data_IF_701703761747
#
_entry.id   IF_701703761747
#
_cell.length_a   1.000
_cell.length_b   1.000
_cell.length_c   1.000
_cell.angle_alpha   90.00
_cell.angle_beta   90.00
_cell.angle_gamma   90.00
#
_symmetry.space_group_name_H-M   'P 1'
#
loop_
_entity.id
_entity.type
_entity.pdbx_description
1 polymer ?
#
# COMPACT_ATOMS: atom_id res chain seq x y z
N UNK A 1 10.58 -20.37 -9.22
CA UNK A 1 9.95 -19.41 -10.23
C UNK A 1 10.61 -19.33 -11.18
N UNK A 2 10.48 -19.01 -12.61
CA UNK A 2 11.33 -18.66 -13.67
C UNK A 2 11.14 -17.06 -13.89
N UNK A 3 12.65 -16.68 -13.85
CA UNK A 3 12.67 -15.13 -13.57
C UNK A 3 11.68 -14.01 -14.37
N UNK A 4 11.35 -14.60 -15.51
CA UNK A 4 10.24 -13.70 -16.43
C UNK A 4 9.23 -13.45 -15.78
N UNK A 5 8.55 -14.51 -15.19
CA UNK A 5 7.11 -14.60 -14.51
C UNK A 5 7.17 -13.39 -12.91
N UNK A 6 8.44 -13.76 -12.58
CA UNK A 6 8.91 -13.06 -11.09
C UNK A 6 8.83 -10.97 -12.10
N UNK A 7 9.45 -11.10 -13.12
CA UNK A 7 9.50 -9.50 -13.64
C UNK A 7 8.28 -9.27 -14.09
N UNK A 8 7.37 -9.82 -14.73
CA UNK A 8 5.84 -9.24 -14.80
C UNK A 8 4.81 -9.00 -13.58
N UNK A 9 5.07 -10.17 -13.16
CA UNK A 9 4.38 -9.87 -11.78
C UNK A 9 5.26 -8.39 -10.86
N UNK A 10 6.33 -8.16 -10.61
CA UNK A 10 6.70 -6.88 -10.18
C UNK A 10 6.17 -5.78 -11.25
N UNK A 11 6.24 -6.22 -12.80
CA UNK A 11 5.81 -5.12 -13.39
C UNK A 11 4.31 -4.26 -13.27
N UNK A 12 3.70 -5.43 -13.06
CA UNK A 12 2.04 -5.31 -12.85
C UNK A 12 1.33 -4.79 -11.39
N UNK A 13 2.35 -5.46 -10.81
CA UNK A 13 1.86 -4.66 -8.87
C UNK A 13 2.74 -3.22 -8.96
N UNK A 14 3.79 -2.99 -9.67
CA UNK A 14 4.70 -1.76 -9.29
C UNK A 14 3.97 -0.73 -10.38
N UNK A 15 2.94 -1.51 -11.57
CA UNK A 15 2.58 -0.33 -12.11
C UNK A 15 3.66 0.15 -13.39
N UNK A 16 4.69 -0.56 -13.97
CA UNK A 16 5.80 -0.30 -13.99
C UNK A 16 5.66 -0.28 -15.70
N UNK A 17 6.78 0.85 -16.41
CA UNK A 17 5.67 0.76 -18.03
C UNK A 17 6.53 -0.04 -18.84
N UNK A 18 7.14 -0.49 -18.16
CA UNK A 18 8.22 -1.69 -19.43
C UNK A 18 9.17 -2.63 -18.42
N UNK A 19 9.56 -3.61 -18.83
CA UNK A 19 10.25 -5.18 -18.30
C UNK A 19 11.43 -4.71 -17.59
N UNK A 20 12.25 -3.44 -18.76
CA UNK A 20 13.38 -3.16 -17.86
C UNK A 20 13.84 -2.50 -16.72
N UNK A 21 12.67 -1.35 -16.61
CA UNK A 21 12.47 -1.77 -15.05
C UNK A 21 11.87 -2.01 -13.93
N UNK A 22 11.22 -3.32 -14.74
CA UNK A 22 10.81 -4.27 -13.62
C UNK A 22 12.10 -5.22 -13.07
N UNK A 23 13.14 -5.49 -14.40
CA UNK A 23 14.30 -6.00 -14.06
C UNK A 23 15.07 -5.37 -13.24
N UNK A 24 15.16 -4.09 -13.35
CA UNK A 24 16.06 -3.45 -12.69
C UNK A 24 15.73 -2.60 -11.22
N UNK A 25 14.35 -2.93 -10.98
CA UNK A 25 13.54 -2.49 -9.94
C UNK A 25 13.99 -4.32 -8.90
N UNK A 26 13.65 -5.15 -9.41
CA UNK A 26 14.16 -7.31 -8.64
C UNK A 26 15.49 -6.37 -8.51
N UNK A 27 16.29 -6.12 -9.76
CA UNK A 27 18.03 -6.29 -8.73
C UNK A 27 18.48 -5.54 -8.02
N UNK A 28 18.22 -4.30 -8.17
CA UNK A 28 18.51 -3.10 -7.25
C UNK A 28 17.75 -3.41 -5.26
N UNK A 29 16.58 -3.87 -5.28
CA UNK A 29 15.93 -4.31 -4.19
C UNK A 29 16.84 -5.84 -3.69
N UNK A 30 17.17 -6.87 -4.16
CA UNK A 30 17.56 -8.09 -3.89
C UNK A 30 19.14 -7.55 -3.54
N UNK A 31 19.69 -6.68 -3.99
CA UNK A 31 21.03 -5.92 -4.03
C UNK A 31 21.31 -5.36 -2.58
N UNK A 32 19.96 -4.82 -2.82
CA UNK A 32 19.81 -4.24 -1.05
C UNK A 32 19.52 -4.70 -0.05
N UNK A 33 18.77 -5.44 -0.52
CA UNK A 33 18.48 -6.72 0.88
C UNK A 33 19.51 -7.54 1.56
N UNK A 34 20.43 -8.15 0.08
CA UNK A 34 21.53 -9.00 -0.09
C UNK A 34 22.48 -8.55 1.02
N UNK A 35 22.78 -7.08 1.59
CA UNK A 35 23.84 -6.08 1.91
C UNK A 35 23.29 -5.94 3.18
N UNK A 36 22.25 -6.24 3.58
CA UNK A 36 21.52 -6.48 4.64
C UNK A 36 21.82 -7.44 5.37
N UNK A 37 21.70 -8.97 4.33
CA UNK A 37 22.28 -9.86 4.74
C UNK A 37 23.77 -10.63 5.56
N UNK A 38 23.89 -11.30 6.50
CA UNK A 38 25.22 -11.59 7.05
C UNK A 38 26.18 -12.17 5.45
N UNK A 39 27.16 -12.58 5.49
CA UNK A 39 27.73 -12.94 4.59
C UNK A 39 27.73 -14.67 3.86
N UNK A 40 27.39 -15.13 4.75
CA UNK A 40 26.87 -16.42 4.53
C UNK A 40 25.53 -16.85 4.39
N UNK A 41 24.43 -15.58 4.46
CA UNK A 41 23.03 -16.15 3.80
C UNK A 41 23.23 -15.38 2.47
N UNK A 42 23.99 -14.79 2.35
CA UNK A 42 23.96 -14.36 0.59
C UNK A 42 24.48 -15.32 -0.43
N UNK A 43 25.21 -16.61 0.24
CA UNK A 43 25.17 -17.46 -0.85
C UNK A 43 23.97 -18.28 -0.95
N UNK A 44 23.22 -18.64 0.03
CA UNK A 44 21.98 -19.28 0.00
C UNK A 44 20.94 -18.18 -1.02
N UNK A 45 20.74 -16.93 -0.60
CA UNK A 45 19.67 -16.20 -1.88
C UNK A 45 20.45 -15.83 -2.91
N UNK A 46 21.51 -16.26 -3.07
CA UNK A 46 22.19 -16.49 -4.95
C UNK A 46 21.68 -17.66 -5.52
N UNK A 47 21.91 -19.19 -4.51
CA UNK A 47 21.20 -20.47 -5.07
C UNK A 47 19.94 -20.66 -5.22
N UNK A 48 19.07 -19.61 -4.54
CA UNK A 48 17.73 -19.61 -5.08
C UNK A 48 17.39 -18.45 -6.07
N UNK A 49 18.14 -17.61 -6.49
CA UNK A 49 18.02 -16.64 -7.60
C UNK A 49 18.82 -17.13 -8.65
N UNK A 50 17.63 -16.49 -10.09
CA UNK A 50 18.05 -17.10 -11.57
C UNK A 50 19.71 -16.51 -11.75
N UNK A 51 20.02 -17.66 -12.34
CA UNK A 51 21.31 -16.76 -12.99
C UNK A 51 21.81 -14.89 -13.19
N UNK A 52 20.97 -14.53 -13.65
CA UNK A 52 21.15 -12.95 -14.16
C UNK A 52 20.69 -12.21 -12.83
N UNK A 53 20.59 -12.94 -11.78
CA UNK A 53 20.79 -12.12 -10.72
C UNK A 53 21.27 -12.28 -9.39
N UNK A 54 22.17 -13.35 -9.93
CA UNK A 54 23.63 -13.87 -9.35
C UNK A 54 24.58 -12.78 -8.66
N UNK A 55 24.86 -11.78 -9.81
CA UNK A 55 25.59 -10.65 -9.44
C UNK A 55 24.95 -9.56 -8.42
N UNK A 56 23.93 -9.84 -8.37
CA UNK A 56 23.19 -8.84 -7.15
C UNK A 56 23.43 -9.40 -5.83
N UNK A 57 23.20 -10.89 -5.62
CA UNK A 57 23.62 -11.53 -4.11
C UNK A 57 25.17 -10.97 -4.07
N UNK A 58 25.68 -11.24 -4.64
CA UNK A 58 26.80 -11.66 -4.54
C UNK A 58 27.89 -10.12 -4.13
N UNK A 59 27.31 -8.92 -3.66
CA UNK A 59 28.51 -8.38 -3.28
C UNK A 59 29.31 -8.29 -1.94
N UNK A 60 30.63 -8.07 -2.26
CA UNK A 60 31.51 -8.08 -1.25
C UNK A 60 31.30 -7.48 -0.28
N UNK A 61 31.49 -7.06 1.20
CA UNK A 61 31.71 -6.30 1.84
C UNK A 61 31.21 -6.56 3.69
N UNK A 62 31.02 -5.99 4.43
CA UNK A 62 30.16 -6.59 5.46
C UNK A 62 28.77 -6.40 5.93
N UNK A 63 28.21 -6.73 6.79
CA UNK A 63 27.04 -6.47 6.37
C UNK A 63 25.98 -4.85 7.02
N UNK A 64 25.87 -4.30 5.93
CA UNK A 64 25.66 -3.13 6.48
C UNK A 64 23.87 -2.91 7.56
N UNK A 65 23.84 -2.66 8.54
CA UNK A 65 22.83 -2.02 9.08
C UNK A 65 22.11 -1.02 8.92
N UNK A 66 21.00 -1.43 8.19
CA UNK A 66 20.49 -0.23 7.82
C UNK A 66 18.66 -0.58 8.53
N UNK A 67 18.43 0.55 9.03
CA UNK A 67 16.94 1.23 9.37
C UNK A 67 16.08 0.92 7.96
N UNK A 68 14.78 0.92 7.77
CA UNK A 68 13.81 0.66 6.68
C UNK A 68 14.37 2.39 5.66
N UNK A 69 14.33 3.40 6.39
CA UNK A 69 14.36 4.51 5.98
C UNK A 69 15.55 4.40 5.08
N UNK A 70 16.75 3.76 5.72
CA UNK A 70 17.91 4.23 4.77
C UNK A 70 18.01 3.53 3.36
N UNK A 71 17.19 2.21 3.91
CA UNK A 71 17.21 0.49 2.90
C UNK A 71 16.44 1.16 1.73
N UNK A 72 15.39 2.28 1.77
CA UNK A 72 14.02 2.71 0.64
C UNK A 72 15.02 3.96 0.38
N UNK A 73 15.99 4.71 0.74
CA UNK A 73 16.80 5.86 0.18
C UNK A 73 17.91 5.33 -0.58
N UNK A 74 18.09 3.98 -0.61
CA UNK A 74 19.07 3.54 -1.27
C UNK A 74 18.70 2.43 -2.49
N UNK A 75 17.69 2.70 -2.07
CA UNK A 75 17.02 1.48 -3.62
C UNK A 75 16.00 2.81 -4.15
N UNK A 76 15.67 4.06 -3.81
CA UNK A 76 15.57 5.15 -4.72
C UNK A 76 16.80 5.83 -5.50
N UNK A 77 17.92 5.75 -4.44
CA UNK A 77 19.43 6.25 -5.01
C UNK A 77 19.27 5.37 -6.55
N UNK A 78 19.57 4.18 -6.43
CA UNK A 78 20.08 2.76 -7.45
C UNK A 78 18.86 3.25 -8.67
N UNK A 79 17.89 3.24 -8.19
CA UNK A 79 17.03 3.42 -9.32
C UNK A 79 16.12 4.99 -10.12
N UNK A 80 17.13 5.83 -9.57
CA UNK A 80 16.94 7.34 -9.65
C UNK A 80 15.24 7.63 -9.49
N UNK A 81 14.58 7.20 -8.71
CA UNK A 81 13.43 7.53 -8.10
C UNK A 81 12.87 7.83 -6.99
N UNK A 82 11.92 7.96 -6.41
CA UNK A 82 12.09 8.80 -5.18
C UNK A 82 11.33 7.65 -3.74
N UNK A 83 12.02 7.93 -2.68
CA UNK A 83 11.61 7.22 -1.39
C UNK A 83 10.51 6.14 -1.61
N UNK A 84 9.34 7.12 -1.79
CA UNK A 84 7.78 6.49 -1.81
C UNK A 84 7.85 5.63 -2.84
N UNK A 85 8.58 5.62 -4.04
CA UNK A 85 8.13 4.67 -5.14
C UNK A 85 9.05 3.86 -4.78
N UNK A 86 10.54 3.99 -4.66
CA UNK A 86 11.37 3.02 -4.10
C UNK A 86 10.73 1.91 -3.14
N UNK A 87 9.94 2.38 -1.84
CA UNK A 87 9.23 1.51 -1.22
C UNK A 87 8.40 0.70 -1.68
N UNK A 88 7.46 1.48 -2.47
CA UNK A 88 6.30 0.28 -3.35
C UNK A 88 6.98 -0.64 -4.49
N UNK A 89 7.84 -0.27 -5.11
CA UNK A 89 8.90 -1.20 -5.66
C UNK A 89 9.35 -2.27 -5.03
N UNK A 90 10.15 -2.02 -3.82
CA UNK A 90 10.43 -2.89 -2.99
C UNK A 90 9.44 -3.75 -2.75
N UNK A 91 8.42 -3.17 -2.05
CA UNK A 91 6.78 -4.10 -1.39
C UNK A 91 6.56 -5.30 -2.62
N UNK A 92 6.48 -4.61 -4.14
CA UNK A 92 5.98 -5.21 -4.96
C UNK A 92 7.09 -6.24 -5.36
N UNK A 93 8.29 -6.54 -5.50
CA UNK A 93 9.11 -7.30 -5.22
C UNK A 93 9.20 -8.67 -4.11
N UNK A 94 9.23 -8.58 -3.08
CA UNK A 94 9.12 -9.28 -2.39
C UNK A 94 7.75 -10.15 -1.81
N UNK A 95 6.31 -8.82 -2.44
CA UNK A 95 5.39 -9.68 -2.79
C UNK A 95 5.55 -10.65 -3.68
N UNK A 96 6.15 -10.33 -5.03
CA UNK A 96 5.81 -11.53 -5.94
C UNK A 96 6.95 -12.78 -5.74
N UNK A 97 8.15 -12.33 -4.92
CA UNK A 97 8.77 -13.31 -4.23
C UNK A 97 7.95 -14.30 -3.66
N UNK A 98 7.01 -13.82 -2.80
CA UNK A 98 6.95 -14.70 -1.68
C UNK A 98 5.23 -16.03 -2.58
N UNK A 99 5.30 -14.62 -3.56
CA UNK A 99 3.80 -15.89 -4.40
C UNK A 99 4.96 -17.16 -5.28
N UNK A 100 6.29 -17.11 -6.02
CA UNK A 100 6.84 -17.77 -6.35
C UNK A 100 7.73 -18.30 -5.63
N UNK A 101 8.70 -17.81 -4.50
CA UNK A 101 9.56 -18.46 -3.43
C UNK A 101 9.55 -18.13 -2.27
N UNK A 102 8.28 -18.62 -1.81
CA UNK A 102 7.77 -18.49 -0.20
C UNK A 102 8.85 -18.73 0.93
N UNK A 103 10.08 -19.79 0.52
CA UNK A 103 10.96 -19.95 1.36
C UNK A 103 11.75 -19.30 1.47
N UNK A 104 12.34 -18.59 0.51
CA UNK A 104 12.81 -16.89 0.24
C UNK A 104 12.62 -16.26 1.01
N UNK A 105 11.17 -16.23 0.96
CA UNK A 105 10.54 -14.58 2.20
C UNK A 105 11.01 -15.16 3.24
N UNK A 106 10.16 -16.45 3.40
CA UNK A 106 10.97 -17.10 4.76
C UNK A 106 11.63 -16.33 5.53
N UNK A 107 13.35 -17.28 4.76
CA UNK A 107 14.57 -16.51 4.99
C UNK A 107 14.84 -15.63 5.78
N UNK A 108 14.37 -14.87 4.55
CA UNK A 108 14.65 -12.91 4.61
C UNK A 108 13.59 -12.17 6.00
N UNK A 109 12.28 -12.69 6.28
CA UNK A 109 11.66 -12.55 7.44
C UNK A 109 12.44 -13.16 8.62
N UNK A 110 12.96 -14.19 8.85
CA UNK A 110 13.67 -14.67 9.81
C UNK A 110 15.35 -13.64 10.25
N UNK A 111 15.62 -12.93 9.10
CA UNK A 111 17.01 -12.54 9.41
C UNK A 111 17.05 -11.14 9.13
N UNK A 112 15.94 -10.76 8.77
CA UNK A 112 15.91 -9.20 8.51
C UNK A 112 15.34 -8.03 10.00
N UNK A 113 15.99 -7.26 10.22
CA UNK A 113 15.47 -6.51 11.52
C UNK A 113 13.98 -6.30 11.24
N UNK A 114 13.25 -6.05 12.23
CA UNK A 114 12.27 -5.84 12.01
C UNK A 114 10.95 -4.66 11.78
N UNK A 115 12.49 -3.41 11.76
CA UNK A 115 11.80 -1.98 11.20
C UNK A 115 12.34 -1.83 9.56
N UNK A 116 12.96 -3.11 8.88
CA UNK A 116 12.42 -3.19 7.54
C UNK A 116 11.43 -4.06 7.23
N UNK A 117 11.39 -5.36 7.83
CA UNK A 117 9.92 -5.61 7.95
C UNK A 117 8.82 -5.04 7.65
N UNK A 118 8.55 -3.92 8.17
CA UNK A 118 7.74 -3.72 8.76
C UNK A 118 7.38 -2.30 7.63
N UNK A 119 8.66 -1.86 7.07
CA UNK A 119 8.82 -0.75 5.78
C UNK A 119 8.64 -1.87 4.53
N UNK A 120 9.42 -2.80 4.62
CA UNK A 120 9.06 -3.47 2.86
C UNK A 120 8.11 -4.86 3.10
N UNK A 121 7.06 -5.06 3.86
CA UNK A 121 6.38 -6.06 4.21
C UNK A 121 5.72 -6.11 5.65
N UNK A 122 4.95 -4.73 5.57
CA UNK A 122 3.63 -4.36 6.19
C UNK A 122 2.71 -5.60 6.69
N UNK A 123 2.24 -6.03 8.02
CA UNK A 123 1.65 -7.30 8.12
C UNK A 123 0.06 -6.82 7.29
N UNK A 124 0.17 -8.35 6.94
CA UNK A 124 -1.59 -8.59 6.36
C UNK A 124 -2.50 -8.60 7.71
N UNK A 125 -3.06 -8.35 7.59
CA UNK A 125 -4.22 -8.45 8.44
C UNK A 125 -4.84 -10.00 8.43
N UNK A 126 -5.09 -10.16 9.86
CA UNK A 126 -5.50 -11.86 10.23
C UNK A 126 -6.66 -12.35 9.66
N UNK A 127 -6.81 -13.76 9.71
CA UNK A 127 -7.44 -14.73 8.58
C UNK A 127 -8.96 -14.65 8.29
N UNK A 128 -9.70 -14.07 9.32
CA UNK A 128 -10.96 -13.68 8.96
C UNK A 128 -11.45 -12.75 7.97
N UNK A 129 -10.37 -12.45 7.09
CA UNK A 129 -10.84 -11.44 6.00
C UNK A 129 -10.42 -11.83 4.46
N UNK A 130 -10.52 -13.49 4.49
CA UNK A 130 -10.05 -13.62 3.53
C UNK A 130 -11.42 -14.23 2.14
N UNK A 131 -11.66 -13.42 1.50
CA UNK A 131 -11.88 -13.27 0.20
C UNK A 131 -10.84 -12.98 -0.71
N UNK A 132 -9.29 -13.37 -1.03
CA UNK A 132 -8.37 -13.22 -1.28
C UNK A 132 -8.07 -14.04 -2.67
N UNK A 133 -8.49 -14.23 -3.89
CA UNK A 133 -7.46 -14.50 -4.99
C UNK A 133 -7.01 -13.23 -5.62
N UNK A 134 -5.76 -13.35 -5.83
CA UNK A 134 -4.74 -12.63 -5.80
C UNK A 134 -4.71 -10.96 -5.32
N UNK A 135 -3.46 -10.60 -5.16
CA UNK A 135 -2.87 -9.41 -5.03
C UNK A 135 -2.46 -8.53 -5.62
N UNK A 136 -2.92 -7.24 -5.98
CA UNK A 136 -2.53 -6.25 -7.24
C UNK A 136 -3.62 -5.36 -7.87
N UNK A 137 -4.39 -5.64 -7.77
CA UNK A 137 -5.45 -5.20 -8.11
C UNK A 137 -6.82 -4.48 -7.31
N UNK A 138 -7.30 -3.47 -6.89
CA UNK A 138 -8.92 -3.89 -5.80
C UNK A 138 -9.65 -3.87 -7.14
N UNK A 139 -10.19 -5.31 -6.34
CA UNK A 139 -11.14 -6.48 -7.00
C UNK A 139 -12.48 -5.23 -6.65
N UNK A 140 -12.79 -4.99 -7.72
CA UNK A 140 -14.62 -4.03 -7.91
C UNK A 140 -15.64 -4.98 -7.10
N UNK A 141 -16.24 -4.53 -6.11
CA UNK A 141 -17.33 -4.80 -5.29
C UNK A 141 -18.27 -4.79 -5.80
N UNK A 142 -19.01 -6.20 -6.12
CA UNK A 142 -20.53 -6.57 -6.77
C UNK A 142 -21.37 -5.39 -6.30
N UNK A 143 -22.73 -5.70 -7.17
CA UNK A 143 -23.23 -4.92 -6.55
C UNK A 143 -24.25 -5.06 -5.13
N UNK A 144 -24.23 -6.31 -5.47
CA UNK A 144 -24.52 -6.58 -3.41
C UNK A 144 -23.86 -6.44 -2.40
N UNK A 145 -22.46 -6.33 -2.97
CA UNK A 145 -21.39 -5.86 -2.25
C UNK A 145 -21.54 -4.55 -1.32
N UNK A 146 -21.77 -3.60 -2.26
CA UNK A 146 -21.70 -2.54 -1.91
C UNK A 146 -22.97 -2.09 -1.62
N UNK A 147 -24.16 -2.57 -1.69
CA UNK A 147 -25.40 -2.22 -1.14
C UNK A 147 -25.56 -3.01 0.29
N UNK A 148 -24.55 -4.08 0.74
CA UNK A 148 -24.67 -4.52 1.71
C UNK A 148 -23.39 -3.56 2.64
N UNK A 149 -22.46 -2.85 2.06
CA UNK A 149 -21.37 -2.10 2.45
C UNK A 149 -22.57 -0.77 3.28
N UNK A 150 -23.20 -0.05 1.66
CA UNK A 150 -23.93 0.68 2.38
C UNK A 150 -25.37 0.70 3.48
N UNK A 151 -25.57 -0.23 3.69
CA UNK A 151 -26.56 -0.61 4.93
C UNK A 151 -25.70 -0.01 6.11
N UNK A 152 -24.25 -0.24 6.04
CA UNK A 152 -23.83 -0.58 7.85
C UNK A 152 -22.86 0.97 7.57
N UNK A 153 -22.74 2.00 7.08
CA UNK A 153 -21.91 2.90 6.71
C UNK A 153 -23.11 3.95 6.95
N UNK A 154 -22.89 5.36 7.47
CA UNK A 154 -23.88 6.38 8.18
C UNK A 154 -24.45 7.56 6.81
N UNK A 155 -25.09 7.46 6.52
CA UNK A 155 -25.49 8.59 5.42
C UNK A 155 -24.89 8.27 3.86
N UNK A 156 -24.19 7.31 3.86
CA UNK A 156 -23.71 6.99 2.61
C UNK A 156 -24.58 6.20 1.47
N UNK A 157 -24.36 7.03 0.08
CA UNK A 157 -25.03 6.47 -0.90
C UNK A 157 -24.35 6.04 -2.21
N UNK A 158 -24.36 5.48 -3.09
CA UNK A 158 -23.92 5.25 -4.42
C UNK A 158 -24.20 4.03 -5.01
N UNK A 159 -23.28 3.21 -5.76
CA UNK A 159 -23.09 2.08 -6.05
C UNK A 159 -21.87 1.90 -6.99
N UNK A 160 -21.45 0.84 -7.82
CA UNK A 160 -20.80 0.40 -7.90
C UNK A 160 -19.30 0.98 -8.48
N UNK A 161 -19.95 1.95 -9.26
CA UNK A 161 -19.27 3.19 -9.32
C UNK A 161 -18.67 4.06 -8.99
N UNK A 162 -19.05 4.69 -8.17
CA UNK A 162 -19.03 5.27 -6.65
C UNK A 162 -20.18 5.78 -5.34
N UNK A 163 -19.33 5.56 -4.51
CA UNK A 163 -19.85 6.64 -3.16
C UNK A 163 -19.91 7.28 -2.50
N UNK A 164 -20.82 8.39 -1.88
CA UNK A 164 -20.59 9.39 -1.40
C UNK A 164 -21.53 9.20 -0.08
N UNK A 165 -20.95 10.56 0.15
CA UNK A 165 -21.78 10.92 2.07
C UNK A 165 -21.55 12.81 1.39
N UNK A 166 -22.72 13.19 1.88
CA UNK A 166 -23.06 14.83 2.65
C UNK A 166 -23.01 14.80 3.92
N UNK A 167 -22.68 15.78 4.39
CA UNK A 167 -21.46 16.15 5.77
C UNK A 167 -22.42 17.40 5.95
N UNK A 168 -23.25 17.63 6.68
CA UNK A 168 -23.79 19.33 7.20
C UNK A 168 -23.22 19.76 8.45
N UNK A 169 -21.97 20.77 7.94
CA UNK A 169 -21.36 21.11 9.66
C UNK A 169 -21.30 22.75 9.06
N UNK A 170 -21.47 23.69 9.94
CA UNK A 170 -20.65 25.09 9.82
C UNK A 170 -19.49 25.16 8.96
N UNK A 171 -19.00 26.19 8.25
CA UNK A 171 -18.23 26.21 7.73
C UNK A 171 -16.54 26.29 8.09
N UNK A 172 -16.28 27.27 9.52
CA UNK A 172 -15.48 27.07 9.76
C UNK A 172 -15.21 25.74 10.68
N UNK A 173 -15.73 24.79 10.78
CA UNK A 173 -15.70 23.41 11.11
C UNK A 173 -15.23 22.52 9.48
N UNK A 174 -15.44 22.74 8.16
CA UNK A 174 -14.87 22.28 7.29
C UNK A 174 -13.57 22.13 7.14
N UNK A 175 -12.76 22.73 7.03
CA UNK A 175 -11.09 22.74 7.20
C UNK A 175 -10.63 21.23 8.24
N UNK A 176 -11.07 21.35 9.16
CA UNK A 176 -10.88 20.29 9.87
C UNK A 176 -10.85 18.77 10.02
N UNK A 177 -12.05 18.99 9.67
CA UNK A 177 -12.44 17.55 8.92
C UNK A 177 -12.31 17.21 7.59
N UNK A 178 -12.44 18.06 6.79
CA UNK A 178 -11.83 17.99 5.48
C UNK A 178 -9.77 17.20 5.94
N UNK A 179 -9.18 18.14 6.83
CA UNK A 179 -7.90 17.86 6.70
C UNK A 179 -7.55 16.35 7.65
N UNK A 180 -8.22 15.94 8.35
CA UNK A 180 -8.70 14.88 9.25
C UNK A 180 -8.89 13.47 8.04
N UNK A 181 -9.85 13.56 7.29
CA UNK A 181 -10.03 12.73 6.55
C UNK A 181 -8.92 12.59 5.21
N UNK A 182 -8.30 13.52 5.12
CA UNK A 182 -7.09 13.52 4.36
C UNK A 182 -6.15 12.67 4.61
N UNK A 183 -5.67 13.12 6.00
CA UNK A 183 -4.99 11.94 7.11
C UNK A 183 -5.37 10.92 6.84
N UNK A 184 -6.77 10.14 7.23
CA UNK A 184 -6.62 8.72 6.85
C UNK A 184 -6.62 8.46 5.24
N UNK A 185 -7.18 8.97 4.69
CA UNK A 185 -7.13 8.68 3.24
C UNK A 185 -5.05 8.39 2.78
N UNK A 186 -4.41 9.56 3.34
CA UNK A 186 -2.90 9.37 2.94
C UNK A 186 -2.56 7.90 3.93
N UNK A 187 -3.09 7.35 5.34
CA UNK A 187 -2.65 6.36 5.91
C UNK A 187 -3.00 4.84 5.25
N UNK A 188 -4.52 4.86 4.21
CA UNK A 188 -4.92 3.87 3.67
C UNK A 188 -4.11 3.79 1.94
N UNK A 189 -3.26 5.17 1.75
CA UNK A 189 -2.84 5.18 0.77
C UNK A 189 -3.95 5.11 -0.04
N UNK A 190 -5.05 5.94 -0.28
CA UNK A 190 -6.16 5.55 -0.85
C UNK A 190 -6.90 7.65 -0.78
N UNK A 191 -7.95 7.87 -1.72
CA UNK A 191 -8.32 9.22 -1.99
C UNK A 191 -9.68 9.80 -1.85
N UNK A 192 -9.98 10.81 -1.31
CA UNK A 192 -11.18 11.01 -0.66
C UNK A 192 -11.49 12.60 -2.31
N UNK A 193 -12.23 12.43 -2.86
CA UNK A 193 -12.74 13.51 -3.57
C UNK A 193 -13.79 14.38 -2.86
N UNK A 194 -13.41 15.59 -2.35
CA UNK A 194 -13.86 15.95 -1.43
C UNK A 194 -14.76 17.87 -2.43
N UNK A 195 -15.73 18.08 -2.18
CA UNK A 195 -16.63 18.99 -2.56
C UNK A 195 -17.00 19.83 -1.34
N UNK A 196 -17.03 21.14 -1.44
CA UNK A 196 -17.32 22.14 -0.31
C UNK A 196 -18.27 22.70 -1.10
N UNK A 197 -19.59 23.39 -0.44
CA UNK A 197 -20.62 24.17 -0.80
C UNK A 197 -21.04 24.66 0.16
N UNK A 198 -21.56 25.77 0.75
CA UNK A 198 -22.51 26.42 2.24
C UNK A 198 -22.18 26.07 3.31
N UNK A 199 -22.89 25.20 3.67
CA UNK A 199 -22.53 24.61 4.99
C UNK A 199 -22.82 23.05 5.21
N UNK A 200 -22.14 22.47 3.90
CA UNK A 200 -22.11 21.19 3.64
C UNK A 200 -20.62 20.60 3.22
N UNK A 201 -20.16 19.41 3.33
CA UNK A 201 -19.04 19.07 2.64
C UNK A 201 -19.58 17.52 1.91
N UNK A 202 -19.33 17.29 0.90
CA UNK A 202 -19.07 15.92 0.11
C UNK A 202 -18.20 15.11 0.40
N UNK A 203 -18.07 13.91 0.45
CA UNK A 203 -17.05 13.05 -0.04
C UNK A 203 -17.62 12.02 -1.30
N UNK A 204 -16.53 11.96 -1.94
CA UNK A 204 -16.97 10.73 -2.80
C UNK A 204 -15.35 9.84 -3.38
N UNK A 205 -15.91 8.73 -3.23
CA UNK A 205 -14.58 7.74 -3.12
C UNK A 205 -15.38 6.75 -4.02
N UNK A 206 -13.65 6.21 -4.85
CA UNK A 206 -14.17 5.12 -6.34
C UNK A 206 -12.44 4.87 -6.31
N UNK A 207 -12.57 4.06 -6.67
CA UNK A 207 -10.99 3.40 -7.10
C UNK A 207 -10.89 3.18 -8.21
N UNK A 208 -9.83 4.13 -8.96
CA UNK A 208 -9.23 3.90 -10.36
C UNK A 208 -10.15 4.49 -11.45
N UNK A 209 -9.78 4.11 -12.88
CA UNK A 209 -10.30 5.22 -13.58
C UNK A 209 -10.55 4.26 -14.85
N UNK A 210 -11.88 3.90 -15.51
CA UNK A 210 -13.18 4.22 -15.21
C UNK A 210 -13.59 3.55 -13.86
N UNK A 211 -13.94 4.67 -12.61
CA UNK A 211 -14.02 4.63 -11.53
C UNK A 211 -14.90 3.06 -10.74
N UNK A 212 -14.46 2.59 -9.79
CA UNK A 212 -14.95 1.49 -9.32
C UNK A 212 -14.85 1.06 -8.01
N UNK A 213 -15.92 1.07 -7.09
CA UNK A 213 -15.94 1.17 -5.74
C UNK A 213 -15.49 -0.42 -5.26
N UNK A 214 -14.47 -0.35 -4.58
CA UNK A 214 -13.88 -1.49 -3.55
C UNK A 214 -13.98 -1.58 -2.39
N UNK A 215 -13.21 -2.94 -1.86
CA UNK A 215 -12.94 -2.56 -0.45
C UNK A 215 -12.31 -1.27 0.38
N UNK A 216 -11.20 -0.62 -0.59
CA UNK A 216 -10.37 0.35 0.01
C UNK A 216 -11.24 1.67 0.08
N UNK A 217 -12.45 1.98 -0.41
CA UNK A 217 -13.28 2.81 -0.44
C UNK A 217 -14.20 2.41 0.41
N UNK A 218 -14.34 1.44 1.00
CA UNK A 218 -15.63 1.22 1.68
C UNK A 218 -14.92 1.39 3.00
N UNK A 219 -13.58 0.55 3.86
CA UNK A 219 -12.79 0.94 4.39
C UNK A 219 -12.64 2.18 4.55
N UNK A 220 -12.76 3.54 3.57
CA UNK A 220 -12.41 4.92 3.87
C UNK A 220 -13.32 5.55 4.30
N UNK A 221 -14.64 4.94 4.29
CA UNK A 221 -15.55 5.41 3.85
C UNK A 221 -16.35 5.25 5.82
N UNK A 222 -15.62 4.20 6.51
CA UNK A 222 -15.82 3.99 7.80
C UNK A 222 -15.06 4.84 8.69
N UNK A 223 -13.79 5.11 8.16
CA UNK A 223 -12.95 6.12 8.65
C UNK A 223 -13.58 7.71 8.48
N UNK A 224 -14.28 8.16 7.71
CA UNK A 224 -15.09 9.14 7.73
C UNK A 224 -15.85 9.02 8.61
N UNK A 225 -16.94 8.13 8.86
CA UNK A 225 -17.92 8.37 9.75
C UNK A 225 -17.10 8.52 10.88
N UNK A 226 -16.07 7.50 11.35
CA UNK A 226 -15.50 7.82 12.47
C UNK A 226 -15.20 9.83 12.70
N UNK A 227 -14.57 10.15 11.91
CA UNK A 227 -14.07 11.32 11.64
C UNK A 227 -14.97 12.55 12.08
N UNK A 228 -15.92 11.96 10.82
CA UNK A 228 -17.45 13.01 11.52
C UNK A 228 -18.05 12.99 12.72
N UNK A 229 -17.88 11.95 13.24
CA UNK A 229 -18.71 11.70 14.61
C UNK A 229 -17.96 12.50 15.62
N UNK A 230 -16.72 12.30 15.68
CA UNK A 230 -16.11 13.20 15.98
C UNK A 230 -16.17 14.50 16.23
N UNK A 231 -16.28 15.60 15.10
CA UNK A 231 -16.06 17.03 14.80
C UNK A 231 -17.55 16.98 15.06
N UNK A 232 -18.70 16.82 14.96
CA UNK A 232 -20.05 15.91 15.35
C UNK A 232 -19.92 16.76 16.69
N UNK A 233 -19.45 15.85 17.30
CA UNK A 233 -19.61 15.77 18.97
C UNK A 233 -19.13 17.02 19.73
N UNK A 234 -17.92 17.36 19.04
CA UNK A 234 -16.81 18.83 19.37
C UNK A 234 -17.98 19.95 19.83
N UNK A 235 -18.93 19.64 19.35
CA UNK A 235 -20.07 21.01 19.28
C UNK A 235 -20.91 21.19 21.02
N UNK A 236 -20.45 21.34 21.86
CA UNK A 236 -20.87 21.82 22.76
C UNK A 236 -20.60 23.45 22.98
N UNK A 237 -21.47 24.01 22.53
CA UNK A 237 -21.49 25.32 22.68
C UNK A 237 -21.52 25.98 24.37
N UNK A 238 -20.37 26.27 24.57
CA UNK A 238 -19.96 27.08 26.56
C UNK A 238 -21.36 27.77 26.45
N UNK A 239 -21.84 27.68 27.40
CA UNK A 239 -23.22 28.59 27.54
C UNK A 239 -22.30 30.03 28.28
N UNK A 240 -22.62 31.16 27.93
CA UNK A 240 -21.88 32.53 28.19
C UNK A 240 -21.18 33.32 27.27
#
# INVERSE_FOLDING_TARGET
>A
MKYQDLVESVRDTAALTDAEQARASVAAVLATVARCLPSADRHLLAEHLPGSLVPAAAIPGPPEVRDGTRLVAEIGRRLHTSPERARYRAQAVLAALRDGEPRLVDLLCARLNSDVLDTLMPPADPPWMVTSVLPGMPVPLSDEEVRRALCRLTGWTGDRSAISRTVALPADRHTPLVNRVQREARELNDHAHVEREDATVTFTLTTGRPGKVTDRDVRLAVRIDEAVAEVGSGGRPGPG
#
